data_IF_261096551462
#
_entry.id   IF_261096551462
#
_cell.length_a   1.000
_cell.length_b   1.000
_cell.length_c   1.000
_cell.angle_alpha   90.00
_cell.angle_beta   90.00
_cell.angle_gamma   90.00
#
_symmetry.space_group_name_H-M   'P 1'
#
loop_
_entity.id
_entity.type
_entity.pdbx_description
1 polymer ?
#
# COMPACT_ATOMS: atom_id res chain seq x y z
N UNK A 1 6.20 -3.02 -2.47
CA UNK A 1 5.92 -3.88 -3.25
C UNK A 1 5.92 -3.10 -4.77
N UNK A 2 5.57 -3.38 -5.66
CA UNK A 2 5.45 -2.46 -6.96
C UNK A 2 3.83 -2.04 -6.66
N UNK A 3 3.73 -0.99 -7.98
CA UNK A 3 2.48 -0.37 -8.21
C UNK A 3 1.07 -1.45 -8.49
N UNK A 4 1.74 -2.48 -10.04
CA UNK A 4 0.84 -3.34 -10.04
C UNK A 4 -0.03 -4.24 -9.29
N UNK A 5 0.54 -4.82 -8.17
CA UNK A 5 0.03 -5.61 -7.18
C UNK A 5 -1.44 -4.79 -6.28
N UNK A 6 -0.83 -3.32 -5.99
CA UNK A 6 -1.37 -2.74 -5.19
C UNK A 6 -2.88 -1.77 -6.23
N UNK A 7 -3.02 -2.22 -7.48
CA UNK A 7 -3.59 -1.71 -8.31
C UNK A 7 -5.05 -2.97 -8.30
N UNK A 8 -4.72 -4.62 -8.60
CA UNK A 8 -5.26 -5.37 -9.00
C UNK A 8 -5.42 -5.42 -7.46
N UNK A 9 -5.25 -5.89 -6.30
CA UNK A 9 -5.48 -6.07 -5.17
C UNK A 9 -6.95 -5.04 -4.57
N UNK A 10 -6.53 -3.33 -5.33
CA UNK A 10 -7.12 -2.53 -4.94
C UNK A 10 -8.78 -3.00 -5.96
N UNK A 11 -8.00 -2.99 -7.17
CA UNK A 11 -9.41 -3.21 -7.99
C UNK A 11 -10.13 -4.78 -7.54
N UNK A 12 -9.68 -5.53 -7.27
CA UNK A 12 -10.32 -7.01 -6.64
C UNK A 12 -11.14 -6.91 -5.66
N UNK A 13 -10.95 -5.78 -4.59
CA UNK A 13 -11.36 -5.27 -3.60
C UNK A 13 -12.88 -4.52 -3.78
N UNK A 14 -12.59 -3.24 -4.63
CA UNK A 14 -13.75 -2.95 -5.18
C UNK A 14 -14.58 -3.63 -5.84
N UNK A 15 -14.63 -4.84 -7.01
CA UNK A 15 -15.19 -5.08 -7.25
C UNK A 15 -15.93 -6.80 -6.13
N UNK A 16 -15.34 -6.73 -5.48
CA UNK A 16 -15.68 -7.98 -4.49
C UNK A 16 -16.69 -6.77 -3.44
N UNK A 17 -16.75 -6.05 -3.09
CA UNK A 17 -17.56 -5.10 -2.17
C UNK A 17 -18.23 -4.68 -2.98
N UNK A 18 -18.80 -4.60 -4.69
CA UNK A 18 -19.69 -3.60 -5.28
C UNK A 18 -19.52 -2.12 -5.51
N UNK A 19 -18.48 -1.74 -4.96
CA UNK A 19 -18.51 0.07 -4.47
C UNK A 19 -18.58 0.48 -6.07
N UNK A 20 -19.33 1.38 -5.93
CA UNK A 20 -19.80 2.67 -6.29
C UNK A 20 -19.78 3.92 -6.06
N UNK A 21 -19.31 4.53 -7.46
CA UNK A 21 -18.95 6.59 -7.07
C UNK A 21 -18.29 6.42 -6.61
N UNK A 22 -18.38 7.35 -5.14
CA UNK A 22 -17.18 8.11 -4.44
C UNK A 22 -16.08 7.01 -3.91
N UNK A 23 -17.03 5.95 -3.53
CA UNK A 23 -16.34 5.07 -2.95
C UNK A 23 -15.18 4.02 -3.45
N UNK A 24 -15.49 4.30 -4.75
CA UNK A 24 -14.52 3.94 -5.87
C UNK A 24 -13.04 4.74 -5.87
N UNK A 25 -13.52 6.07 -6.27
CA UNK A 25 -12.28 7.11 -5.79
C UNK A 25 -11.20 7.14 -4.72
N UNK A 26 -12.55 6.46 -3.17
CA UNK A 26 -11.45 6.84 -2.08
C UNK A 26 -10.96 5.42 -1.96
N UNK A 27 -10.73 4.42 -2.78
CA UNK A 27 -10.67 3.07 -2.74
C UNK A 27 -9.16 3.07 -3.19
N UNK A 28 -9.23 3.58 -4.79
CA UNK A 28 -8.15 3.91 -5.59
C UNK A 28 -6.96 5.00 -4.94
N UNK A 29 -7.34 5.57 -3.65
CA UNK A 29 -6.76 6.60 -3.25
C UNK A 29 -6.00 5.94 -2.08
N UNK A 30 -6.35 5.20 -1.46
CA UNK A 30 -6.04 4.76 -0.17
C UNK A 30 -5.53 3.19 -0.38
N UNK A 31 -5.67 2.05 -1.42
CA UNK A 31 -4.92 1.05 -1.72
C UNK A 31 -3.79 1.64 -2.77
N UNK A 32 -3.87 2.40 -3.42
CA UNK A 32 -3.33 2.60 -4.35
C UNK A 32 -2.46 3.98 -4.61
N UNK A 33 -3.36 5.39 -4.43
CA UNK A 33 -2.70 6.50 -4.62
C UNK A 33 -1.61 7.03 -3.59
N UNK A 34 -1.47 6.59 -2.78
CA UNK A 34 -0.58 6.67 -1.61
C UNK A 34 0.48 7.04 -2.10
N UNK A 35 1.49 5.71 -2.96
CA UNK A 35 2.14 5.40 -3.93
C UNK A 35 2.65 5.91 -4.36
N UNK A 36 1.49 7.09 -5.57
CA UNK A 36 1.58 8.00 -6.14
C UNK A 36 2.05 9.17 -5.60
N UNK A 37 1.83 9.72 -4.93
CA UNK A 37 2.03 10.87 -4.59
C UNK A 37 3.16 10.60 -3.46
N UNK A 38 3.62 9.69 -2.75
CA UNK A 38 4.87 9.73 -1.80
C UNK A 38 6.03 9.44 -2.93
N UNK A 39 6.33 8.26 -3.88
CA UNK A 39 7.30 8.09 -4.64
C UNK A 39 7.70 9.46 -5.23
N UNK A 40 6.72 10.15 -5.75
CA UNK A 40 7.56 11.63 -7.09
C UNK A 40 7.87 12.65 -6.03
N UNK A 41 7.30 12.82 -5.02
CA UNK A 41 7.63 13.94 -3.70
C UNK A 41 8.65 13.30 -3.26
N UNK A 42 8.27 12.14 -2.12
CA UNK A 42 9.52 12.00 -1.08
C UNK A 42 11.17 11.74 -2.01
N UNK A 43 10.99 10.88 -3.36
CA UNK A 43 12.34 10.93 -3.51
C UNK A 43 13.30 11.60 -4.18
N UNK A 44 12.75 12.55 -4.72
CA UNK A 44 13.52 13.48 -5.50
C UNK A 44 13.74 14.42 -3.86
N UNK A 45 12.99 14.69 -3.09
CA UNK A 45 13.67 15.71 -1.96
C UNK A 45 14.73 14.93 -0.95
N UNK A 46 14.86 13.31 -0.74
CA UNK A 46 15.36 12.82 -0.44
C UNK A 46 17.13 12.59 -1.49
N UNK A 47 16.93 12.63 -2.34
CA UNK A 47 18.31 12.45 -3.09
C UNK A 47 18.94 13.96 -3.14
N UNK A 48 17.96 14.94 -2.92
CA UNK A 48 18.43 16.08 -2.59
C UNK A 48 19.30 16.60 -1.51
N UNK A 49 18.84 16.02 -0.65
CA UNK A 49 19.52 15.88 0.86
C UNK A 49 20.52 15.42 1.24
N UNK A 50 20.59 13.84 0.95
CA UNK A 50 21.51 12.90 1.33
C UNK A 50 22.43 12.61 0.09
N UNK A 51 21.86 12.73 -1.01
CA UNK A 51 22.86 12.56 -2.43
C UNK A 51 22.61 10.70 -2.48
N UNK A 52 23.13 10.57 -3.74
CA UNK A 52 22.96 9.10 -3.99
C UNK A 52 23.66 8.39 -3.38
N UNK A 53 24.98 8.23 -2.74
CA UNK A 53 25.52 7.20 -2.15
C UNK A 53 24.79 6.66 -0.68
N UNK A 54 23.82 7.20 -0.30
CA UNK A 54 23.02 6.83 0.88
C UNK A 54 21.90 5.73 0.36
N UNK A 55 21.95 5.20 -1.34
CA UNK A 55 20.81 4.40 -1.54
C UNK A 55 20.39 3.21 -0.79
N UNK A 56 21.11 2.74 -0.24
CA UNK A 56 20.85 1.46 0.38
C UNK A 56 20.67 1.67 1.69
N UNK A 57 20.48 3.15 2.69
CA UNK A 57 19.75 3.05 3.54
C UNK A 57 18.41 3.27 3.69
N UNK A 58 18.01 3.69 2.38
CA UNK A 58 16.64 4.87 1.55
C UNK A 58 15.30 4.31 2.46
N UNK A 59 14.79 4.94 3.59
CA UNK A 59 13.43 4.16 3.64
C UNK A 59 12.48 5.37 2.70
N UNK A 60 12.09 3.99 2.02
CA UNK A 60 11.21 4.18 0.54
C UNK A 60 9.60 4.59 0.92
N UNK A 61 9.14 4.58 2.10
CA UNK A 61 8.33 4.90 3.02
C UNK A 61 8.35 6.02 3.66
N UNK A 62 7.05 7.00 3.79
CA UNK A 62 6.53 7.91 4.78
C UNK A 62 5.77 7.57 6.05
N UNK A 63 5.51 8.16 6.81
CA UNK A 63 4.63 7.95 8.02
C UNK A 63 3.67 7.49 7.65
N UNK A 64 2.42 8.12 6.21
CA UNK A 64 1.61 8.26 5.41
C UNK A 64 1.12 7.10 5.04
N UNK A 65 2.64 5.86 4.73
CA UNK A 65 2.52 4.64 4.20
C UNK A 65 2.93 3.39 5.44
N UNK A 66 2.79 3.65 6.61
CA UNK A 66 3.08 3.36 7.75
C UNK A 66 1.66 2.84 8.47
N UNK A 67 1.66 1.88 9.46
CA UNK A 67 -0.01 1.84 10.52
C UNK A 67 -0.17 2.59 11.10
N UNK A 68 0.92 3.75 11.51
CA UNK A 68 0.64 4.71 12.22
C UNK A 68 -0.11 6.00 11.53
N UNK A 69 -0.52 5.45 9.95
CA UNK A 69 -1.44 6.74 9.41
C UNK A 69 -2.92 6.19 9.94
N UNK A 70 -3.01 5.20 10.34
CA UNK A 70 -4.53 4.34 10.92
C UNK A 70 -5.05 5.45 11.77
N UNK A 71 -4.28 6.19 12.45
CA UNK A 71 -4.63 6.94 13.70
C UNK A 71 -5.09 8.37 13.04
N UNK A 72 -5.10 9.14 11.88
CA UNK A 72 -5.83 9.96 11.39
C UNK A 72 -6.71 9.34 10.11
N UNK A 73 -6.86 7.92 9.38
CA UNK A 73 -6.95 7.83 8.37
C UNK A 73 -8.62 7.34 8.77
N UNK A 74 -8.31 6.15 10.44
CA UNK A 74 -9.91 6.19 10.63
C UNK A 74 -10.61 6.72 11.39
N UNK A 75 -10.03 7.82 11.60
CA UNK A 75 -11.38 8.88 12.50
C UNK A 75 -11.76 10.12 10.88
N UNK A 76 -10.83 9.92 9.99
CA UNK A 76 -11.07 10.37 8.44
C UNK A 76 -12.38 9.47 7.86
N UNK A 77 -12.32 7.92 7.90
CA UNK A 77 -13.28 7.01 7.24
C UNK A 77 -14.93 7.18 8.35
N UNK A 78 -14.37 7.54 9.33
CA UNK A 78 -15.96 8.00 10.43
C UNK A 78 -16.80 9.38 9.60
N UNK A 79 -15.50 10.93 9.63
CA UNK A 79 -15.92 11.48 9.06
C UNK A 79 -16.41 11.36 8.00
N UNK A 80 -16.31 10.26 7.05
CA UNK A 80 -16.81 10.53 5.66
C UNK A 80 -18.03 9.78 5.49
N UNK A 81 -18.37 8.92 6.90
CA UNK A 81 -19.36 8.04 7.00
C UNK A 81 -19.15 6.80 6.14
N UNK A 82 -17.70 6.17 5.77
CA UNK A 82 -17.54 5.04 5.04
C UNK A 82 -16.35 4.57 5.36
N UNK A 83 -16.33 3.09 5.49
CA UNK A 83 -15.30 2.30 5.91
C UNK A 83 -13.74 2.25 5.12
N UNK A 84 -14.68 2.47 3.78
CA UNK A 84 -13.20 2.13 2.55
C UNK A 84 -12.43 2.92 2.69
N UNK A 85 -11.39 4.49 3.35
CA UNK A 85 -10.47 4.30 3.67
C UNK A 85 -9.75 3.77 4.33
N UNK A 86 -9.94 3.32 5.64
CA UNK A 86 -9.63 2.52 6.36
C UNK A 86 -9.51 1.65 5.57
N UNK A 87 -10.37 0.11 5.06
CA UNK A 87 -9.96 -1.24 4.35
C UNK A 87 -8.59 -0.79 3.48
N UNK A 88 -9.42 -0.29 2.62
CA UNK A 88 -7.96 -0.31 1.45
C UNK A 88 -6.33 0.89 1.90
N UNK A 89 -6.40 0.98 2.95
CA UNK A 89 -5.17 1.50 3.34
C UNK A 89 -4.78 0.24 4.30
N UNK A 90 -5.21 -0.28 5.36
CA UNK A 90 -4.86 -1.57 5.49
C UNK A 90 -4.67 -2.69 4.64
N UNK A 91 -5.23 -2.87 3.75
CA UNK A 91 -4.90 -3.50 2.27
C UNK A 91 -3.39 -3.82 1.78
N UNK A 92 -3.77 -1.82 1.41
CA UNK A 92 -2.06 -1.33 1.04
C UNK A 92 -0.96 -1.78 1.85
N UNK A 93 -0.49 -1.23 3.65
CA UNK A 93 0.00 -1.24 3.93
C UNK A 93 0.60 -3.19 3.81
N UNK A 94 -0.80 -4.08 4.11
CA UNK A 94 -0.33 -5.25 4.65
C UNK A 94 0.40 -6.21 3.19
N UNK A 95 0.18 -5.62 1.63
CA UNK A 95 0.96 -5.78 0.68
C UNK A 95 2.35 -5.43 0.77
N UNK A 96 2.56 -4.32 1.49
CA UNK A 96 3.60 -3.62 1.27
C UNK A 96 4.58 -4.61 2.24
N UNK A 97 3.77 -4.81 3.87
CA UNK A 97 4.65 -5.59 4.81
C UNK A 97 4.95 -7.03 4.14
N UNK A 98 4.74 -7.75 3.14
CA UNK A 98 5.02 -9.02 2.58
C UNK A 98 6.41 -8.96 2.34
N UNK A 99 7.13 -7.49 1.29
CA UNK A 99 7.99 -7.40 1.16
C UNK A 99 9.17 -7.68 2.11
N UNK A 100 10.43 -7.68 0.99
CA UNK A 100 11.57 -7.80 2.55
C UNK A 100 12.21 -6.74 2.91
N UNK A 101 12.15 -5.51 2.66
CA UNK A 101 12.35 -3.96 3.21
C UNK A 101 12.85 -3.66 4.38
N UNK A 102 13.14 -3.33 4.97
CA UNK A 102 13.10 -2.01 6.37
C UNK A 102 11.70 -1.39 5.96
N UNK A 103 10.66 -1.75 7.30
CA UNK A 103 9.78 -0.84 7.85
C UNK A 103 9.66 -0.33 9.31
N UNK A 104 9.63 0.91 9.29
CA UNK A 104 8.97 1.15 10.75
C UNK A 104 7.62 1.78 10.80
N UNK A 105 6.79 0.43 11.59
CA UNK A 105 5.48 0.79 11.83
C UNK A 105 4.82 2.20 12.71
N UNK A 106 5.68 2.27 13.86
CA UNK A 106 5.85 3.57 14.62
C UNK A 106 6.35 4.75 14.33
N UNK A 107 7.00 4.86 13.31
CA UNK A 107 7.74 5.95 12.90
C UNK A 107 7.11 7.40 12.56
N UNK A 108 6.77 8.63 13.37
CA UNK A 108 8.28 9.19 13.27
C UNK A 108 8.13 8.60 15.66
N UNK A 109 7.64 8.11 16.19
CA UNK A 109 7.27 8.13 17.57
C UNK A 109 8.55 6.81 18.08
N UNK A 110 8.59 6.29 17.19
CA UNK A 110 9.68 5.09 17.84
C UNK A 110 10.87 4.88 16.44
N UNK A 111 12.40 4.18 16.81
CA UNK A 111 12.77 3.89 15.42
C UNK A 111 13.20 2.35 15.41
N UNK A 112 11.68 1.44 16.17
CA UNK A 112 11.56 0.33 15.72
C UNK A 112 11.74 -0.19 14.20
N UNK A 113 12.52 -1.29 14.04
CA UNK A 113 12.23 -1.77 12.75
C UNK A 113 12.00 -3.26 12.43
N UNK A 114 11.67 -3.29 11.30
CA UNK A 114 11.00 -5.18 11.09
C UNK A 114 11.38 -5.06 9.33
N UNK A 115 11.51 -6.27 8.98
CA UNK A 115 11.95 -6.76 7.87
C UNK A 115 10.03 -7.67 7.67
N UNK A 116 10.03 -7.60 5.75
CA UNK A 116 9.09 -8.65 5.61
C UNK A 116 8.53 -9.69 6.19
N UNK A 117 7.31 -10.14 6.06
CA UNK A 117 7.09 -11.36 6.87
C UNK A 117 7.54 -12.44 6.15
N UNK A 118 7.39 -12.48 4.79
CA UNK A 118 7.60 -13.51 3.62
C UNK A 118 9.10 -13.67 3.23
N UNK A 119 10.00 -13.38 4.62
CA UNK A 119 11.28 -13.55 3.89
C UNK A 119 12.11 -14.43 3.08
N UNK A 120 11.15 -15.95 3.01
CA UNK A 120 11.86 -16.87 2.31
C UNK A 120 11.39 -17.03 0.89
N UNK A 121 10.72 -16.01 0.26
CA UNK A 121 10.74 -15.78 -1.11
C UNK A 121 11.11 -14.47 -1.73
N UNK A 122 11.61 -14.40 -3.20
CA UNK A 122 11.86 -13.47 -3.74
C UNK A 122 11.24 -12.65 -3.33
N UNK A 123 11.36 -11.06 -3.98
CA UNK A 123 10.18 -9.92 -3.83
C UNK A 123 9.58 -9.77 -5.26
N UNK A 124 10.37 -10.50 -6.04
CA UNK A 124 9.66 -10.91 -7.72
C UNK A 124 8.48 -11.87 -7.69
N UNK A 125 9.18 -13.22 -6.72
CA UNK A 125 8.13 -13.89 -6.64
C UNK A 125 6.45 -13.69 -5.83
N UNK A 126 7.06 -12.97 -4.68
CA UNK A 126 5.80 -12.41 -3.93
C UNK A 126 4.64 -11.31 -5.19
N UNK A 127 5.60 -10.69 -5.91
CA UNK A 127 4.56 -9.20 -7.12
C UNK A 127 3.90 -10.81 -7.87
N UNK A 128 4.72 -11.55 -8.75
CA UNK A 128 3.85 -12.17 -9.50
C UNK A 128 2.91 -13.13 -8.78
N UNK A 129 3.14 -14.04 -7.67
CA UNK A 129 1.93 -14.49 -7.30
C UNK A 129 0.68 -13.65 -7.07
N UNK A 130 0.75 -12.42 -6.28
CA UNK A 130 0.11 -11.78 -5.66
C UNK A 130 -0.93 -11.15 -7.28
N UNK A 131 -0.04 -10.93 -8.12
CA UNK A 131 -0.60 -10.40 -9.89
C UNK A 131 -1.41 -11.27 -10.06
N UNK A 132 -1.10 -12.91 -10.01
CA UNK A 132 -1.57 -13.96 -10.28
C UNK A 132 -2.89 -14.20 -10.08
N UNK A 133 -2.60 -14.34 -8.65
CA UNK A 133 -3.86 -14.36 -7.77
C UNK A 133 -5.40 -13.27 -7.89
N UNK A 134 -4.60 -12.23 -7.82
CA UNK A 134 -5.95 -11.11 -8.11
C UNK A 134 -6.02 -11.04 -9.16
N UNK A 135 -5.53 -11.27 -10.15
CA UNK A 135 -5.81 -11.38 -11.59
C UNK A 135 -7.04 -12.07 -12.16
N UNK A 136 -6.90 -13.60 -11.36
CA UNK A 136 -7.54 -14.75 -11.69
C UNK A 136 -9.36 -14.76 -10.88
N UNK A 137 -8.64 -13.99 -9.54
CA UNK A 137 -10.09 -13.96 -9.12
C UNK A 137 -10.61 -12.63 -9.53
N UNK A 138 -9.74 -11.65 -10.10
CA UNK A 138 -10.93 -10.74 -10.46
C UNK A 138 -11.64 -11.27 -11.71
N UNK A 139 -11.08 -12.55 -12.93
CA UNK A 139 -12.10 -12.71 -13.76
C UNK A 139 -13.11 -13.67 -13.14
N UNK A 140 -12.81 -14.09 -12.36
CA UNK A 140 -14.12 -15.13 -11.77
C UNK A 140 -15.26 -14.49 -11.67
N UNK A 141 -14.88 -13.08 -10.60
CA UNK A 141 -15.68 -12.23 -10.05
C UNK A 141 -16.70 -11.69 -11.41
N UNK A 142 -15.83 -11.19 -11.99
CA UNK A 142 -16.59 -10.64 -13.80
C UNK A 142 -17.43 -11.70 -14.14
N UNK A 143 -17.22 -13.12 -14.40
CA UNK A 143 -17.72 -14.12 -14.95
C UNK A 143 -19.21 -14.77 -14.31
N UNK A 144 -18.94 -14.20 -12.77
CA UNK A 144 -20.36 -15.01 -11.87
C UNK A 144 -21.16 -13.54 -11.81
N UNK A 145 -21.03 -12.21 -12.16
CA UNK A 145 -21.76 -11.49 -12.30
C UNK A 145 -22.69 -11.12 -13.06
#
# INVERSE_FOLDING_TARGET
>A
MTIIPHLLVTTLGVQALGLHGTDIILAYSFGYGIDLVDHPIKLPLYLKKNGRKNEKHYHWRTPLQEPVALLWIIPLSVYLGTYVPAVFFISHFLLDYMVSYEKRPFYPFSTYSTEGILGKYSDSEKEIWTSVISSVCIAVLVMFK
#
